data_IF_999710183387
#
_entry.id   IF_999710183387
#
_cell.length_a   1.000
_cell.length_b   1.000
_cell.length_c   1.000
_cell.angle_alpha   90.00
_cell.angle_beta   90.00
_cell.angle_gamma   90.00
#
_symmetry.space_group_name_H-M   'P 1'
#
loop_
_entity.id
_entity.type
_entity.pdbx_description
1 polymer ?
#
# COMPACT_ATOMS: atom_id res chain seq x y z
N UNK A 1 50.32 65.81 -35.86
CA UNK A 1 50.58 65.18 -34.78
C UNK A 1 49.30 64.75 -33.88
N UNK A 2 48.46 63.93 -34.39
CA UNK A 2 47.24 63.20 -34.51
C UNK A 2 47.04 61.63 -33.23
N UNK A 3 46.89 61.76 -32.02
CA UNK A 3 46.71 60.83 -31.36
C UNK A 3 45.17 60.48 -30.95
N UNK A 4 45.29 58.78 -32.14
CA UNK A 4 43.61 58.46 -31.85
C UNK A 4 43.90 57.56 -30.68
N UNK A 5 43.37 57.34 -29.74
CA UNK A 5 43.39 56.84 -28.72
C UNK A 5 41.31 56.08 -29.27
N UNK A 6 42.16 53.91 -29.08
CA UNK A 6 40.83 53.43 -29.98
C UNK A 6 40.48 52.95 -28.16
N UNK A 7 39.02 52.95 -28.27
CA UNK A 7 38.52 52.52 -26.90
C UNK A 7 37.99 50.82 -27.51
N UNK A 8 38.83 49.65 -26.99
CA UNK A 8 38.27 48.63 -27.38
C UNK A 8 37.05 48.47 -25.99
N UNK A 9 35.99 48.37 -26.36
CA UNK A 9 34.66 47.70 -25.83
C UNK A 9 34.57 46.28 -25.63
N UNK A 10 35.21 45.39 -24.52
CA UNK A 10 34.42 43.92 -24.58
C UNK A 10 32.92 43.49 -24.57
N UNK A 11 32.72 43.23 -24.73
CA UNK A 11 31.21 42.93 -24.57
C UNK A 11 31.64 41.57 -24.06
N UNK A 12 30.91 41.59 -22.44
CA UNK A 12 31.19 40.29 -21.73
C UNK A 12 29.56 39.64 -22.40
N UNK A 13 29.22 38.72 -22.87
CA UNK A 13 28.15 38.10 -23.13
C UNK A 13 27.63 37.03 -22.20
N UNK A 14 27.05 37.31 -20.88
CA UNK A 14 26.65 36.65 -19.66
C UNK A 14 25.91 35.59 -20.31
N UNK A 15 26.16 33.70 -20.51
CA UNK A 15 24.94 32.47 -20.87
C UNK A 15 24.22 32.70 -19.56
N UNK A 16 23.12 32.79 -19.81
CA UNK A 16 21.94 32.80 -18.49
C UNK A 16 22.01 31.02 -19.17
N UNK A 17 22.45 30.12 -18.35
CA UNK A 17 22.07 28.76 -18.43
C UNK A 17 20.58 28.86 -17.74
N UNK A 18 19.41 28.82 -18.29
CA UNK A 18 18.18 28.00 -18.26
C UNK A 18 18.30 26.71 -17.75
N UNK A 19 18.22 26.61 -16.90
CA UNK A 19 17.86 25.32 -16.35
C UNK A 19 16.29 24.96 -16.70
N UNK A 20 16.42 24.12 -17.64
CA UNK A 20 14.43 23.98 -17.71
C UNK A 20 14.34 22.78 -16.44
N UNK A 21 13.62 23.06 -15.53
CA UNK A 21 13.25 21.62 -14.92
C UNK A 21 12.36 21.10 -15.87
N UNK A 22 12.81 19.68 -16.18
CA UNK A 22 11.51 18.76 -16.86
C UNK A 22 10.76 18.69 -16.00
N UNK A 23 9.85 18.95 -16.00
CA UNK A 23 7.88 18.57 -15.21
C UNK A 23 8.23 17.81 -15.86
N UNK A 24 7.93 16.36 -15.04
CA UNK A 24 7.75 15.39 -15.35
C UNK A 24 5.83 14.96 -15.45
N UNK A 25 5.80 14.48 -16.38
CA UNK A 25 3.85 14.29 -16.58
C UNK A 25 3.64 13.21 -15.74
N UNK A 26 2.46 13.18 -14.86
CA UNK A 26 1.83 11.77 -14.97
C UNK A 26 2.42 10.70 -15.56
N UNK A 27 2.45 9.60 -15.11
CA UNK A 27 2.74 8.61 -16.05
C UNK A 27 2.23 7.26 -15.51
N UNK A 28 1.95 6.35 -16.64
CA UNK A 28 1.47 4.86 -16.19
C UNK A 28 2.22 3.99 -16.90
N UNK A 29 3.16 3.46 -16.19
CA UNK A 29 4.61 2.44 -17.34
C UNK A 29 4.11 1.14 -16.72
N UNK A 30 4.09 0.37 -17.49
CA UNK A 30 4.01 -1.38 -17.86
C UNK A 30 5.50 -1.91 -17.60
N UNK A 31 5.89 -2.74 -16.73
CA UNK A 31 7.32 -2.88 -16.38
C UNK A 31 7.06 -4.43 -16.37
N UNK A 32 7.96 -5.11 -16.74
CA UNK A 32 8.57 -7.08 -16.44
C UNK A 32 9.90 -7.08 -15.40
N UNK A 33 9.44 -7.89 -14.85
CA UNK A 33 10.37 -8.45 -14.11
C UNK A 33 10.74 -9.90 -13.75
N UNK A 34 11.77 -10.68 -14.21
CA UNK A 34 12.11 -12.22 -14.10
C UNK A 34 11.95 -12.41 -12.50
N UNK A 35 11.50 -13.46 -11.85
CA UNK A 35 11.21 -14.05 -10.55
C UNK A 35 10.90 -15.56 -10.51
N UNK A 36 12.01 -16.22 -10.30
CA UNK A 36 12.33 -17.57 -9.95
C UNK A 36 11.63 -18.35 -11.66
N UNK A 37 12.58 -17.41 -12.59
CA UNK A 37 12.93 -18.12 -14.26
C UNK A 37 10.80 -17.79 -14.83
N UNK A 38 9.76 -17.21 -14.38
CA UNK A 38 9.16 -16.86 -14.33
C UNK A 38 9.09 -14.86 -14.58
N UNK A 39 8.64 -14.69 -16.14
CA UNK A 39 8.42 -13.28 -16.12
C UNK A 39 6.95 -12.59 -15.53
N UNK A 40 7.34 -11.46 -14.93
CA UNK A 40 6.03 -11.44 -14.20
C UNK A 40 6.37 -9.53 -14.30
N UNK A 41 4.93 -9.16 -14.87
CA UNK A 41 4.13 -7.41 -15.31
C UNK A 41 4.15 -6.95 -13.99
N UNK A 42 3.91 -5.92 -13.95
CA UNK A 42 3.14 -4.60 -13.61
C UNK A 42 3.01 -3.65 -13.63
N UNK A 43 1.98 -2.89 -13.35
CA UNK A 43 2.14 -1.31 -13.96
C UNK A 43 2.81 -0.47 -12.73
N UNK A 44 3.27 0.36 -12.85
CA UNK A 44 3.78 1.50 -11.89
C UNK A 44 3.00 3.23 -12.68
N UNK A 45 2.75 3.42 -11.59
CA UNK A 45 1.85 5.11 -11.74
C UNK A 45 3.01 5.67 -10.77
N UNK A 46 3.42 7.06 -11.93
CA UNK A 46 4.42 7.98 -11.50
C UNK A 46 3.77 9.46 -11.10
N UNK A 47 3.43 9.59 -9.93
CA UNK A 47 2.36 11.15 -9.85
C UNK A 47 3.65 12.53 -10.52
N UNK A 48 2.79 13.37 -11.46
CA UNK A 48 3.36 14.35 -11.84
C UNK A 48 4.38 15.25 -11.06
N UNK A 49 3.96 15.39 -9.59
CA UNK A 49 4.92 16.02 -8.30
C UNK A 49 6.06 15.11 -8.35
N UNK A 50 6.37 13.87 -9.00
CA UNK A 50 7.47 13.30 -8.53
C UNK A 50 8.87 13.79 -9.09
N UNK A 51 9.49 14.01 -7.87
CA UNK A 51 11.13 14.57 -8.16
C UNK A 51 12.19 13.21 -7.31
N UNK A 52 13.09 12.87 -8.24
CA UNK A 52 13.83 12.10 -7.98
C UNK A 52 14.97 12.45 -7.00
N UNK A 53 14.91 13.77 -6.44
CA UNK A 53 15.88 14.37 -5.03
C UNK A 53 15.58 14.37 -4.05
N UNK A 54 13.93 13.80 -4.02
CA UNK A 54 13.13 13.43 -2.98
C UNK A 54 12.50 12.27 -2.75
N UNK A 55 13.36 11.85 -1.77
CA UNK A 55 12.39 9.85 -1.43
C UNK A 55 10.88 10.08 -1.45
N UNK A 56 10.02 9.04 -2.06
CA UNK A 56 8.99 8.92 -2.58
C UNK A 56 8.01 7.84 -1.53
N UNK A 57 6.88 7.82 -0.68
CA UNK A 57 6.43 6.65 -0.43
C UNK A 57 6.44 5.57 -1.45
N UNK A 58 6.27 4.35 -1.46
CA UNK A 58 6.32 3.60 -2.46
C UNK A 58 4.55 2.69 -1.82
N UNK A 59 3.16 2.29 -2.55
CA UNK A 59 2.13 1.72 -2.19
C UNK A 59 2.26 0.47 -3.48
N UNK A 60 2.06 -0.42 -2.82
CA UNK A 60 1.40 -1.89 -4.13
C UNK A 60 -0.36 -2.01 -3.30
N UNK A 61 -0.43 -2.19 -5.15
CA UNK A 61 -2.24 -2.46 -4.89
C UNK A 61 -2.46 -3.76 -5.74
N UNK A 62 -2.85 -4.90 -5.05
CA UNK A 62 -2.88 -6.02 -5.37
C UNK A 62 -4.49 -6.22 -5.73
N UNK A 63 -4.60 -7.02 -7.12
CA UNK A 63 -5.72 -7.46 -7.59
C UNK A 63 -6.46 -8.61 -7.00
N UNK A 64 -7.92 -8.70 -6.66
CA UNK A 64 -8.52 -10.38 -6.39
C UNK A 64 -8.40 -11.63 -7.45
N UNK A 65 -9.02 -12.38 -6.53
CA UNK A 65 -8.95 -13.91 -7.53
C UNK A 65 -9.66 -13.27 -8.80
N UNK A 66 -9.51 -13.89 -10.03
CA UNK A 66 -9.65 -13.88 -11.55
C UNK A 66 -9.51 -12.55 -11.98
N UNK A 67 -9.26 -11.41 -11.07
CA UNK A 67 -9.12 -10.00 -11.80
C UNK A 67 -7.79 -9.96 -12.30
N UNK A 68 -6.98 -8.55 -12.64
CA UNK A 68 -6.16 -7.97 -12.68
C UNK A 68 -5.53 -6.96 -12.65
N UNK A 69 -4.60 -6.48 -13.06
CA UNK A 69 -4.01 -5.31 -12.53
C UNK A 69 -4.83 -3.93 -13.06
N UNK A 70 -5.18 -4.14 -14.48
CA UNK A 70 -5.95 -2.84 -14.58
C UNK A 70 -7.50 -2.80 -14.50
N UNK A 71 -8.22 -3.75 -14.07
CA UNK A 71 -9.60 -4.02 -12.93
C UNK A 71 -9.04 -3.17 -12.06
N UNK A 72 -8.07 -3.58 -11.43
CA UNK A 72 -7.88 -3.06 -9.70
C UNK A 72 -7.44 -1.62 -9.85
N UNK A 73 -7.00 -1.21 -10.95
CA UNK A 73 -6.40 0.09 -11.17
C UNK A 73 -7.42 1.16 -11.21
N UNK A 74 -8.78 0.36 -11.86
CA UNK A 74 -9.79 0.61 -12.19
C UNK A 74 -10.82 1.02 -10.91
N UNK A 75 -10.74 0.19 -10.58
CA UNK A 75 -11.70 -0.18 -9.43
C UNK A 75 -11.42 0.46 -7.93
N UNK A 76 -10.50 0.29 -7.21
CA UNK A 76 -9.72 0.74 -6.26
C UNK A 76 -9.52 2.42 -6.77
N UNK A 77 -9.49 2.89 -7.60
CA UNK A 77 -8.80 4.14 -7.98
C UNK A 77 -7.84 5.06 -7.16
N UNK A 78 -6.85 4.28 -6.65
CA UNK A 78 -5.80 4.67 -5.66
C UNK A 78 -4.65 5.83 -6.38
N UNK A 79 -4.98 5.97 -7.66
CA UNK A 79 -4.61 6.56 -8.72
C UNK A 79 -4.51 8.43 -8.06
N UNK A 80 -5.28 8.52 -8.49
CA UNK A 80 -6.01 9.91 -7.36
C UNK A 80 -5.61 10.30 -6.22
N UNK A 81 -5.09 9.63 -5.40
CA UNK A 81 -4.60 9.83 -3.92
C UNK A 81 -2.73 9.75 -4.05
N UNK A 82 -2.44 8.65 -5.19
CA UNK A 82 -1.01 8.87 -5.30
C UNK A 82 -0.72 10.12 -5.91
N UNK A 83 -1.71 10.82 -7.11
CA UNK A 83 -1.24 12.08 -7.52
C UNK A 83 -1.49 13.17 -6.84
N UNK A 84 -2.16 13.38 -5.79
CA UNK A 84 -2.64 14.19 -4.58
C UNK A 84 -1.88 14.32 -3.57
N UNK A 85 -1.28 12.88 -3.15
CA UNK A 85 -0.22 13.02 -2.18
C UNK A 85 1.19 12.64 -2.17
N UNK A 86 1.61 12.74 -3.91
CA UNK A 86 3.01 11.92 -4.35
C UNK A 86 3.71 10.84 -3.93
N UNK A 87 3.03 9.79 -4.17
CA UNK A 87 3.52 7.99 -3.65
C UNK A 87 3.40 7.71 -5.23
N UNK A 88 4.60 6.34 -5.45
CA UNK A 88 4.34 5.64 -6.41
C UNK A 88 3.75 4.66 -5.73
N UNK A 89 2.54 4.09 -7.43
CA UNK A 89 2.05 3.14 -7.10
C UNK A 89 1.91 2.20 -8.26
N UNK A 90 1.89 0.76 -7.62
CA UNK A 90 2.16 -0.11 -8.39
C UNK A 90 0.85 -1.10 -8.21
N UNK A 91 0.86 -1.14 -9.38
CA UNK A 91 -0.47 -2.58 -9.54
C UNK A 91 0.48 -3.83 -10.09
N UNK A 92 0.98 -5.01 -9.16
CA UNK A 92 1.41 -6.01 -10.23
C UNK A 92 0.06 -6.95 -10.50
N UNK A 93 0.42 -7.12 -11.17
CA UNK A 93 -0.20 -9.09 -12.25
C UNK A 93 0.20 -10.01 -11.02
N UNK A 94 -0.69 -10.76 -10.78
CA UNK A 94 -0.59 -12.17 -10.39
C UNK A 94 -0.65 -13.36 -11.78
N UNK A 95 0.24 -14.39 -11.18
CA UNK A 95 0.35 -15.63 -12.17
C UNK A 95 -0.81 -16.41 -12.12
N UNK A 96 -1.27 -17.11 -13.30
CA UNK A 96 -2.48 -18.63 -13.52
C UNK A 96 -2.26 -19.00 -12.95
N UNK A 97 -3.05 -19.68 -12.15
CA UNK A 97 -3.81 -21.44 -11.94
C UNK A 97 -3.95 -22.04 -12.97
N UNK A 98 -4.14 -23.40 -12.63
CA UNK A 98 -4.53 -24.74 -13.65
C UNK A 98 -5.71 -24.25 -14.14
N UNK A 99 -6.62 -23.49 -13.67
CA UNK A 99 -8.28 -22.84 -14.10
C UNK A 99 -7.65 -21.36 -15.10
N UNK A 100 -6.42 -21.24 -15.02
CA UNK A 100 -6.65 -19.98 -15.96
C UNK A 100 -6.74 -18.51 -15.09
N UNK A 101 -7.01 -19.31 -14.01
CA UNK A 101 -7.73 -17.36 -13.21
C UNK A 101 -6.32 -16.64 -12.51
N UNK A 102 -6.01 -15.75 -12.68
CA UNK A 102 -5.01 -14.79 -11.57
C UNK A 102 -4.98 -14.83 -10.30
N UNK A 103 -4.13 -15.00 -9.38
CA UNK A 103 -4.13 -15.24 -8.22
C UNK A 103 -2.69 -14.75 -8.00
N UNK A 104 -3.14 -14.84 -6.42
CA UNK A 104 -1.70 -14.62 -5.46
C UNK A 104 -1.63 -15.51 -4.46
N UNK A 105 -0.74 -16.01 -4.41
CA UNK A 105 -0.38 -17.28 -3.58
C UNK A 105 0.38 -16.61 -1.66
N UNK A 106 -0.98 -16.44 -1.25
CA UNK A 106 -1.08 -15.65 0.11
C UNK A 106 -0.98 -16.92 1.40
N UNK A 107 0.19 -17.59 1.06
CA UNK A 107 0.56 -19.06 2.18
C UNK A 107 -0.72 -19.91 1.58
N UNK A 108 -1.41 -20.40 0.34
CA UNK A 108 -1.88 -21.60 0.14
C UNK A 108 -1.37 -22.70 -0.35
N UNK A 109 0.08 -22.85 -0.17
CA UNK A 109 0.64 -23.95 -0.47
C UNK A 109 0.91 -23.96 -1.98
N UNK A 110 0.94 -22.90 -2.89
CA UNK A 110 0.99 -23.15 -4.68
C UNK A 110 2.62 -22.51 -4.53
N UNK A 111 2.98 -23.39 -5.52
CA UNK A 111 4.58 -23.16 -5.79
C UNK A 111 5.38 -21.87 -6.38
N UNK A 112 4.17 -21.11 -6.66
CA UNK A 112 4.47 -19.62 -6.61
C UNK A 112 4.70 -18.62 -5.98
N UNK A 113 6.27 -17.99 -5.99
CA UNK A 113 7.05 -17.40 -4.91
C UNK A 113 6.07 -15.98 -5.18
N UNK A 114 5.19 -15.38 -4.60
CA UNK A 114 4.83 -13.76 -4.61
C UNK A 114 4.69 -13.22 -3.63
N UNK A 115 5.72 -13.68 -2.28
CA UNK A 115 6.81 -12.82 -1.16
C UNK A 115 7.91 -12.55 -1.91
N UNK A 116 8.48 -13.12 -2.52
CA UNK A 116 9.84 -13.00 -3.21
C UNK A 116 9.45 -11.86 -4.30
N UNK A 117 8.34 -12.08 -5.35
CA UNK A 117 8.31 -11.56 -6.36
C UNK A 117 8.34 -10.08 -5.67
N UNK A 118 7.38 -9.78 -4.40
CA UNK A 118 7.28 -8.43 -3.76
C UNK A 118 8.31 -7.77 -3.47
N UNK A 119 9.15 -8.67 -2.87
CA UNK A 119 10.70 -8.05 -2.79
C UNK A 119 11.54 -7.58 -4.13
N UNK A 120 11.83 -8.35 -5.02
CA UNK A 120 11.98 -8.26 -5.87
C UNK A 120 12.00 -6.79 -6.80
N UNK A 121 10.59 -6.13 -6.46
CA UNK A 121 9.68 -5.25 -6.97
C UNK A 121 9.96 -4.00 -6.13
N UNK A 122 10.14 -4.34 -4.83
CA UNK A 122 10.67 -3.26 -4.20
C UNK A 122 12.04 -2.76 -4.38
N UNK A 123 13.21 -3.92 -4.39
CA UNK A 123 14.35 -3.57 -5.05
C UNK A 123 14.58 -2.84 -6.19
N UNK A 124 14.10 -3.56 -7.68
CA UNK A 124 14.15 -2.60 -8.32
C UNK A 124 13.28 -1.84 -9.04
N UNK A 125 12.05 -1.05 -8.36
CA UNK A 125 11.64 0.07 -8.03
C UNK A 125 12.88 1.05 -7.01
N UNK A 126 13.48 0.49 -6.25
CA UNK A 126 14.24 1.03 -5.38
C UNK A 126 15.80 1.64 -6.12
N UNK A 127 15.76 0.81 -7.36
CA UNK A 127 16.98 0.74 -7.88
C UNK A 127 16.92 1.94 -8.80
N UNK A 128 15.58 2.01 -9.61
CA UNK A 128 14.83 2.87 -10.58
C UNK A 128 14.70 4.45 -10.04
N UNK A 129 13.73 4.50 -9.00
CA UNK A 129 13.37 5.83 -8.51
C UNK A 129 13.59 5.81 -6.93
N UNK A 130 13.84 7.18 -6.26
CA UNK A 130 14.26 7.63 -5.03
C UNK A 130 13.06 7.15 -4.33
N UNK A 131 13.30 5.78 -4.24
CA UNK A 131 11.94 5.47 -3.46
C UNK A 131 12.56 5.17 -1.65
N UNK A 132 11.57 6.11 -0.80
CA UNK A 132 11.33 5.87 0.97
C UNK A 132 11.27 4.72 1.31
N UNK A 133 12.72 3.98 1.20
CA UNK A 133 12.66 2.35 2.01
C UNK A 133 12.00 2.49 3.35
N UNK A 134 11.49 3.37 4.16
CA UNK A 134 10.74 3.58 5.54
C UNK A 134 9.25 3.45 5.07
N UNK A 135 9.15 4.10 3.87
CA UNK A 135 7.39 3.79 3.69
C UNK A 135 7.03 3.59 2.36
N UNK A 136 7.10 1.82 2.64
CA UNK A 136 6.32 0.99 1.89
C UNK A 136 5.63 0.07 2.29
N UNK A 137 4.41 0.42 1.34
CA UNK A 137 2.96 -0.04 1.66
C UNK A 137 2.16 -0.77 0.81
N UNK A 138 1.47 -1.92 1.52
CA UNK A 138 0.52 -2.82 1.01
C UNK A 138 -0.95 -2.68 1.16
N UNK A 139 -1.70 -2.39 -0.17
CA UNK A 139 -3.21 -3.27 0.07
C UNK A 139 -3.50 -3.25 -1.21
N UNK A 140 -4.92 -4.09 -0.82
CA UNK A 140 -6.02 -5.19 -1.95
C UNK A 140 -6.83 -5.43 -1.68
N UNK A 141 -7.37 -5.93 -2.83
CA UNK A 141 -8.64 -6.37 -2.49
C UNK A 141 -8.98 -8.06 -2.94
N UNK A 142 -9.71 -8.25 -1.46
CA UNK A 142 -9.97 -10.43 -2.04
C UNK A 142 -8.90 -11.03 -1.63
N UNK A 143 -8.18 -11.82 -2.42
CA UNK A 143 -7.27 -12.03 -2.20
C UNK A 143 -5.90 -11.70 -2.56
N UNK A 144 -5.66 -10.53 -2.94
CA UNK A 144 -4.89 -9.19 -2.71
C UNK A 144 -4.76 -8.48 -1.36
N UNK A 145 -6.20 -8.57 -0.14
CA UNK A 145 -6.05 -8.02 1.13
C UNK A 145 -5.25 -9.59 1.87
N UNK A 146 -5.43 -11.04 1.44
CA UNK A 146 -4.98 -11.97 1.67
C UNK A 146 -3.02 -11.76 1.49
N UNK A 147 -2.99 -11.28 0.32
CA UNK A 147 -1.64 -11.40 0.09
C UNK A 147 -0.90 -10.18 0.78
N UNK A 148 -1.86 -9.16 1.12
CA UNK A 148 -1.15 -8.39 2.05
C UNK A 148 -1.12 -8.14 3.56
N UNK A 149 -2.19 -9.29 4.28
CA UNK A 149 -1.57 -9.84 5.33
C UNK A 149 -0.57 -11.02 5.40
N UNK A 150 -0.39 -11.78 3.87
CA UNK A 150 0.56 -12.50 4.12
C UNK A 150 2.13 -11.54 4.17
N UNK A 151 2.26 -10.27 3.46
CA UNK A 151 3.26 -9.51 3.38
C UNK A 151 3.74 -8.82 4.74
N UNK A 152 2.59 -8.24 5.72
CA UNK A 152 2.85 -8.12 6.53
C UNK A 152 3.21 -9.11 7.74
N UNK A 153 3.04 -10.40 7.60
CA UNK A 153 3.64 -11.45 8.17
C UNK A 153 5.09 -11.89 8.08
N UNK A 154 5.32 -12.02 6.74
CA UNK A 154 6.39 -12.28 5.67
C UNK A 154 7.91 -11.14 5.61
N UNK A 155 7.32 -9.78 5.49
CA UNK A 155 7.87 -8.76 5.50
C UNK A 155 7.87 -8.11 6.59
N UNK A 156 7.83 -7.94 7.70
CA UNK A 156 7.67 -6.84 8.39
C UNK A 156 8.63 -5.82 8.76
N UNK A 157 10.02 -6.54 7.75
CA UNK A 157 10.71 -5.18 8.00
C UNK A 157 11.15 -4.72 6.95
N UNK A 158 9.89 -4.67 5.75
CA UNK A 158 10.06 -4.49 4.70
C UNK A 158 8.93 -3.02 4.51
N UNK A 159 7.67 -3.74 4.73
CA UNK A 159 6.28 -3.04 4.74
C UNK A 159 6.22 -2.11 5.97
N UNK A 160 5.85 -1.35 5.68
CA UNK A 160 5.33 -0.19 7.24
C UNK A 160 4.32 -0.33 7.44
N UNK A 161 3.15 -0.56 6.70
CA UNK A 161 1.60 -0.50 7.22
C UNK A 161 0.62 -1.38 5.96
N UNK A 162 0.06 -2.60 6.46
CA UNK A 162 -0.92 -2.72 5.29
C UNK A 162 -2.27 -2.18 5.22
N UNK A 163 -2.83 -2.53 4.28
CA UNK A 163 -4.53 -2.08 4.20
C UNK A 163 -5.30 -3.49 3.35
N UNK A 164 -6.20 -4.36 3.73
CA UNK A 164 -6.62 -5.03 3.51
C UNK A 164 -8.06 -4.66 3.08
N UNK A 165 -8.90 -5.07 1.88
CA UNK A 165 -10.61 -4.68 1.49
C UNK A 165 -10.81 -6.11 1.27
N UNK A 166 -11.86 -6.68 1.79
CA UNK A 166 -12.79 -7.64 1.54
C UNK A 166 -11.58 -9.08 1.55
N UNK A 167 -10.56 -8.77 1.98
CA UNK A 167 -9.39 -9.95 2.48
C UNK A 167 -9.73 -9.86 3.86
N UNK A 168 -8.97 -11.32 4.07
CA UNK A 168 -8.71 -11.63 5.54
C UNK A 168 -6.98 -12.19 5.73
N UNK A 169 -7.10 -12.96 7.00
CA UNK A 169 -6.08 -14.02 7.13
C UNK A 169 -6.01 -15.01 6.30
N UNK A 170 -5.66 -16.06 5.77
CA UNK A 170 -5.63 -17.36 5.66
C UNK A 170 -5.90 -18.04 6.81
N UNK A 171 -6.67 -19.26 6.97
CA UNK A 171 -6.90 -20.18 7.78
C UNK A 171 -5.36 -21.07 8.49
N UNK A 172 -5.03 -20.85 9.72
CA UNK A 172 -4.22 -21.25 10.26
C UNK A 172 -2.83 -20.33 10.09
N UNK A 173 -3.18 -19.05 9.47
CA UNK A 173 -1.86 -18.02 9.46
C UNK A 173 -1.29 -17.50 10.23
N UNK A 174 -2.35 -17.09 11.43
CA UNK A 174 -2.37 -16.61 13.02
C UNK A 174 -1.08 -17.55 13.71
N UNK A 175 -0.95 -18.93 13.07
CA UNK A 175 0.00 -19.79 13.92
C UNK A 175 1.16 -19.74 13.43
N UNK A 176 1.47 -18.77 12.32
CA UNK A 176 2.98 -19.03 11.47
C UNK A 176 3.32 -17.67 11.13
N UNK A 177 2.30 -16.42 11.92
CA UNK A 177 2.82 -14.77 11.18
C UNK A 177 3.75 -14.70 12.25
N UNK A 178 4.99 -14.79 11.68
CA UNK A 178 5.89 -14.02 13.02
C UNK A 178 6.43 -12.72 12.18
N UNK A 179 6.47 -11.80 13.39
CA UNK A 179 6.87 -10.75 12.92
C UNK A 179 7.82 -10.12 13.72
N UNK A 180 8.66 -8.99 13.44
CA UNK A 180 10.05 -8.89 14.19
C UNK A 180 9.90 -6.85 14.67
N UNK A 181 7.93 -6.96 14.46
CA UNK A 181 8.03 -5.50 15.18
C UNK A 181 6.13 -5.68 14.82
N UNK A 182 5.62 -4.32 15.34
CA UNK A 182 4.76 -3.93 15.44
C UNK A 182 4.43 -3.79 14.18
N UNK A 183 3.33 -4.32 13.46
CA UNK A 183 2.45 -4.00 12.04
C UNK A 183 1.48 -2.88 11.75
N UNK A 184 1.31 -2.03 12.01
CA UNK A 184 -0.38 -1.24 11.62
C UNK A 184 -0.96 -2.14 10.37
N UNK A 185 -2.33 -2.28 10.88
CA UNK A 185 -3.13 -3.03 10.24
C UNK A 185 -4.24 -2.29 9.75
N UNK A 186 -4.90 -1.88 8.82
CA UNK A 186 -6.24 -1.91 8.62
C UNK A 186 -6.98 -2.64 7.39
N UNK A 187 -8.16 -2.68 8.17
CA UNK A 187 -9.21 -3.68 7.17
C UNK A 187 -10.25 -3.32 7.16
N UNK A 188 -10.96 -2.88 5.76
CA UNK A 188 -12.31 -2.68 5.36
C UNK A 188 -12.98 -4.16 4.96
N UNK A 189 -14.15 -4.36 5.71
CA UNK A 189 -15.45 -5.84 5.32
C UNK A 189 -16.38 -5.55 5.45
N UNK A 190 -17.39 -6.03 4.33
CA UNK A 190 -18.68 -5.62 4.68
C UNK A 190 -19.29 -6.87 5.58
N UNK A 191 -20.26 -7.11 6.13
CA UNK A 191 -20.68 -7.96 7.27
C UNK A 191 -21.59 -9.12 6.43
N UNK A 192 -22.39 -8.60 4.84
CA UNK A 192 -23.05 -9.41 4.16
C UNK A 192 -22.21 -10.24 2.67
N UNK A 193 -20.93 -9.93 3.12
CA UNK A 193 -19.77 -10.39 2.01
C UNK A 193 -20.62 -11.91 1.81
N UNK A 194 -20.92 -12.39 0.82
CA UNK A 194 -20.85 -13.84 0.17
C UNK A 194 -19.48 -14.35 -0.14
N UNK A 195 -18.32 -13.86 -0.76
CA UNK A 195 -16.90 -14.06 -1.45
C UNK A 195 -16.38 -14.70 0.22
N UNK A 196 -15.79 -13.58 0.49
CA UNK A 196 -14.99 -13.78 2.15
C UNK A 196 -16.04 -13.51 3.12
N UNK A 197 -16.67 -14.55 3.67
CA UNK A 197 -17.88 -14.36 5.05
C UNK A 197 -17.10 -13.45 5.95
N UNK A 198 -17.86 -12.85 6.68
CA UNK A 198 -17.24 -11.92 7.77
C UNK A 198 -16.99 -12.69 8.85
N UNK A 199 -17.37 -13.67 9.00
CA UNK A 199 -17.24 -14.49 10.14
C UNK A 199 -16.30 -15.76 9.77
N UNK A 200 -15.76 -15.11 8.97
CA UNK A 200 -14.55 -16.70 8.62
C UNK A 200 -15.28 -17.89 8.02
N UNK A 201 -14.21 -18.48 6.94
CA UNK A 201 -14.53 -19.97 6.41
C UNK A 201 -13.33 -20.97 6.60
N UNK A 202 -13.64 -21.74 5.81
CA UNK A 202 -12.63 -22.77 5.79
C UNK A 202 -11.18 -22.54 5.03
N UNK A 203 -11.17 -21.13 4.52
CA UNK A 203 -10.43 -20.27 3.56
C UNK A 203 -9.54 -19.10 4.21
N UNK A 204 -10.56 -18.67 5.44
CA UNK A 204 -9.47 -17.35 5.97
C UNK A 204 -10.31 -17.44 7.16
N UNK A 205 -9.67 -16.68 7.85
CA UNK A 205 -10.26 -16.30 9.34
C UNK A 205 -11.40 -15.19 9.71
N UNK A 206 -11.86 -15.32 10.17
CA UNK A 206 -13.46 -14.33 10.99
C UNK A 206 -12.63 -13.17 10.94
N UNK A 207 -13.49 -11.81 10.45
CA UNK A 207 -12.68 -10.70 10.66
C UNK A 207 -12.45 -9.88 11.93
N UNK A 208 -13.06 -10.06 12.76
CA UNK A 208 -13.26 -9.76 14.55
C UNK A 208 -11.93 -10.51 14.89
N UNK A 209 -12.03 -11.91 14.86
CA UNK A 209 -10.45 -12.65 15.55
C UNK A 209 -9.57 -12.39 14.74
N UNK A 210 -9.03 -11.92 13.56
CA UNK A 210 -8.18 -11.48 13.11
C UNK A 210 -7.79 -9.59 13.50
N UNK A 211 -9.04 -8.84 13.78
CA UNK A 211 -8.47 -7.81 14.91
C UNK A 211 -8.13 -7.90 16.14
N UNK A 212 -8.66 -8.80 16.63
CA UNK A 212 -7.97 -8.91 17.81
C UNK A 212 -6.54 -9.35 17.72
N UNK A 213 -6.70 -10.45 16.80
CA UNK A 213 -5.26 -10.96 17.28
C UNK A 213 -4.09 -10.44 17.11
N UNK A 214 -4.22 -8.93 15.93
CA UNK A 214 -2.77 -8.05 15.31
C UNK A 214 -3.17 -6.89 16.34
N UNK A 215 -4.62 -6.35 17.31
CA UNK A 215 -4.40 -5.35 18.07
C UNK A 215 -3.43 -6.39 19.25
N UNK A 216 -3.62 -7.92 19.99
CA UNK A 216 -2.91 -8.08 20.97
C UNK A 216 -1.38 -8.37 20.35
N UNK A 217 -0.96 -8.54 19.06
CA UNK A 217 0.41 -8.84 18.12
C UNK A 217 1.07 -7.26 18.38
N UNK A 218 0.24 -6.09 18.26
CA UNK A 218 0.75 -4.99 18.52
C UNK A 218 0.77 -4.15 19.54
N UNK A 219 0.70 -5.04 21.12
CA UNK A 219 0.43 -3.93 21.82
C UNK A 219 -0.80 -3.01 22.24
N UNK A 220 -1.59 -3.16 21.76
CA UNK A 220 -2.88 -2.40 21.37
C UNK A 220 -3.39 -2.56 22.97
N UNK A 221 -4.44 -2.10 23.31
CA UNK A 221 -5.74 -2.47 24.37
C UNK A 221 -6.47 -3.24 23.91
N UNK A 222 -7.12 -4.00 24.11
CA UNK A 222 -8.40 -5.05 23.84
C UNK A 222 -9.87 -4.20 23.88
N UNK A 223 -9.62 -3.08 24.10
CA UNK A 223 -11.24 -2.34 23.99
C UNK A 223 -10.91 -1.16 22.83
N UNK A 224 -11.30 -1.16 21.36
CA UNK A 224 -11.31 -0.29 20.55
C UNK A 224 -12.11 0.95 20.95
N UNK A 225 -11.77 2.55 20.23
CA UNK A 225 -12.16 3.34 20.07
C UNK A 225 -13.61 2.53 19.67
N UNK A 226 -14.63 3.13 19.59
CA UNK A 226 -15.90 3.10 18.70
C UNK A 226 -16.34 4.68 17.89
N UNK A 227 -16.69 4.69 16.65
CA UNK A 227 -16.89 5.91 15.98
C UNK A 227 -17.96 5.59 14.76
N UNK A 228 -19.74 5.54 15.03
CA UNK A 228 -20.39 5.55 14.36
C UNK A 228 -19.98 6.92 12.76
N UNK A 229 -20.30 6.02 12.05
CA UNK A 229 -19.89 6.73 10.28
C UNK A 229 -21.20 7.06 10.20
N UNK A 230 -21.07 8.93 10.23
CA UNK A 230 -22.22 8.96 9.36
C UNK A 230 -22.88 8.50 8.23
N UNK A 231 -24.20 7.80 8.07
CA UNK A 231 -25.12 7.55 6.87
C UNK A 231 -25.22 9.14 5.95
N UNK A 232 -24.93 8.81 4.56
CA UNK A 232 -25.00 10.28 4.21
C UNK A 232 -25.62 9.98 2.63
N UNK A 233 -25.23 8.21 2.60
CA UNK A 233 -26.26 7.97 1.05
C UNK A 233 -26.65 6.77 1.68
N UNK A 234 -27.94 7.23 2.59
CA UNK A 234 -29.04 6.31 2.43
C UNK A 234 -29.43 5.38 1.71
N UNK A 235 -29.14 5.73 0.09
CA UNK A 235 -29.57 4.59 -0.75
C UNK A 235 -28.70 3.18 -1.50
N UNK A 236 -27.46 3.26 -0.77
CA UNK A 236 -26.28 2.73 -1.32
C UNK A 236 -26.78 1.23 -0.13
N UNK A 237 -27.60 1.20 0.64
CA UNK A 237 -28.17 -0.32 1.12
C UNK A 237 -27.27 -0.73 2.42
N UNK A 238 -26.31 0.36 3.25
CA UNK A 238 -24.99 -0.40 4.10
C UNK A 238 -25.20 1.18 4.82
N UNK A 239 -23.90 0.63 6.15
CA UNK A 239 -23.49 1.83 7.18
C UNK A 239 -22.28 1.34 7.74
N UNK A 240 -21.34 2.43 8.13
CA UNK A 240 -19.87 1.98 8.61
C UNK A 240 -19.76 2.46 9.90
N UNK A 241 -19.07 1.61 10.06
CA UNK A 241 -19.15 1.57 11.87
C UNK A 241 -17.18 1.64 11.97
N UNK A 242 -16.17 2.43 12.66
CA UNK A 242 -14.90 2.45 12.70
C UNK A 242 -14.65 1.65 13.81
N UNK A 243 -13.96 1.13 14.29
CA UNK A 243 -12.88 0.49 15.17
C UNK A 243 -11.61 0.69 15.19
N UNK A 244 -10.89 1.16 16.53
CA UNK A 244 -9.66 1.63 16.42
C UNK A 244 -8.80 0.78 18.21
N UNK A 245 -8.43 0.37 17.60
CA UNK A 245 -7.36 -0.23 18.64
C UNK A 245 -5.78 0.24 18.47
N UNK A 246 -5.69 0.99 19.76
CA UNK A 246 -4.43 1.85 20.16
C UNK A 246 -3.84 1.05 21.22
N UNK A 247 -2.00 1.40 21.07
CA UNK A 247 -1.46 1.58 21.84
C UNK A 247 -1.54 2.17 23.51
N UNK A 248 -0.63 1.96 24.84
CA UNK A 248 -0.47 2.74 25.92
C UNK A 248 -0.67 4.61 25.55
N UNK A 249 0.68 4.48 24.51
CA UNK A 249 0.76 6.03 24.27
C UNK A 249 -0.30 6.28 23.08
N UNK A 250 -1.40 6.00 22.68
CA UNK A 250 -2.64 6.41 21.87
C UNK A 250 -2.20 6.31 20.42
N UNK A 251 -0.72 5.38 20.12
CA UNK A 251 -0.86 5.37 19.04
C UNK A 251 -1.74 3.96 17.63
N UNK A 252 -2.39 4.78 17.26
CA UNK A 252 -3.41 3.29 16.58
C UNK A 252 -2.89 2.40 15.90
N UNK A 253 -3.11 1.58 15.95
CA UNK A 253 -2.20 0.64 15.07
C UNK A 253 -3.22 -0.74 14.36
N UNK A 254 -4.30 -0.37 14.87
CA UNK A 254 -5.11 -1.57 13.99
C UNK A 254 -6.49 -0.83 13.95
N UNK A 255 -7.03 -1.06 12.84
CA UNK A 255 -8.26 -0.21 12.15
C UNK A 255 -8.94 -1.31 11.55
N UNK A 256 -10.84 -1.22 11.86
CA UNK A 256 -11.66 -1.80 11.24
C UNK A 256 -12.21 -0.45 10.93
N UNK A 257 -12.74 -0.81 9.08
CA UNK A 257 -14.02 -0.36 9.06
C UNK A 257 -14.84 -1.35 8.35
N UNK A 258 -15.92 -1.82 9.44
CA UNK A 258 -17.06 -2.56 9.19
C UNK A 258 -18.19 -1.73 8.79
N UNK A 259 -18.56 -2.46 7.35
CA UNK A 259 -19.53 -2.12 6.61
C UNK A 259 -20.84 -3.32 6.55
N UNK A 260 -21.74 -2.36 7.49
CA UNK A 260 -23.02 -3.41 7.79
C UNK A 260 -23.85 -3.39 6.77
N UNK A 261 -23.96 -4.66 6.56
CA UNK A 261 -25.23 -5.13 5.14
C UNK A 261 -24.17 -4.78 3.70
N UNK A 262 -22.96 -4.17 4.07
CA UNK A 262 -22.12 -4.42 2.78
C UNK A 262 -21.69 -5.41 2.41
N UNK A 263 -21.55 -5.65 0.91
CA UNK A 263 -20.91 -7.03 0.46
C UNK A 263 -19.46 -6.90 0.06
N UNK A 264 -18.98 -8.08 -1.16
CA UNK A 264 -17.98 -8.00 -1.19
C UNK A 264 -17.40 -6.92 -2.34
N UNK A 265 -17.09 -5.53 -1.86
CA UNK A 265 -16.98 -4.62 -2.50
C UNK A 265 -15.69 -3.71 -2.41
N UNK A 266 -15.44 -2.89 -2.59
CA UNK A 266 -14.58 -1.45 -2.34
C UNK A 266 -15.31 -0.59 -1.93
N UNK A 267 -15.09 -0.05 -0.59
CA UNK A 267 -16.31 1.17 -0.21
C UNK A 267 -15.45 2.48 -0.97
N UNK A 268 -16.92 3.26 -1.98
CA UNK A 268 -16.49 4.69 -2.34
C UNK A 268 -16.21 4.38 -3.35
N UNK A 269 -16.49 3.25 -4.36
CA UNK A 269 -16.27 2.80 -5.33
C UNK A 269 -16.98 3.10 -6.36
N UNK A 270 -16.86 3.56 -7.66
CA UNK A 270 -18.17 4.38 -8.04
C UNK A 270 -18.42 3.34 -9.49
N UNK A 271 -17.99 1.98 -9.38
CA UNK A 271 -19.06 0.93 -10.03
C UNK A 271 -19.08 -0.12 -9.15
N UNK A 272 -20.58 -0.17 -8.73
CA UNK A 272 -21.08 -0.93 -8.11
C UNK A 272 -21.18 -2.39 -8.27
N UNK A 273 -20.73 -3.43 -8.00
CA UNK A 273 -20.94 -5.06 -8.28
C UNK A 273 -21.24 -5.55 -6.98
N UNK A 274 -22.56 -5.21 -6.35
CA UNK A 274 -23.00 -5.69 -4.85
C UNK A 274 -23.33 -4.40 -4.30
N UNK A 275 -23.81 -4.08 -2.62
CA UNK A 275 -24.23 -3.24 -1.72
C UNK A 275 -22.36 -3.08 -1.31
N UNK A 276 -22.62 -1.47 -2.11
CA UNK A 276 -21.50 -0.89 -1.98
C UNK A 276 -21.56 0.35 -1.00
N UNK A 277 -20.69 0.31 -0.07
CA UNK A 277 -20.97 1.67 0.97
C UNK A 277 -20.60 3.52 0.08
N UNK A 278 -21.08 3.79 0.14
CA UNK A 278 -20.34 5.53 -0.21
C UNK A 278 -20.32 6.46 0.93
N UNK A 279 -20.69 5.96 2.25
CA UNK A 279 -20.36 6.95 3.18
C UNK A 279 -18.73 7.17 3.42
N UNK A 280 -18.11 6.22 2.89
CA UNK A 280 -16.70 6.48 3.12
C UNK A 280 -15.73 6.39 1.76
N UNK A 281 -14.82 6.51 1.61
CA UNK A 281 -13.88 6.20 0.17
C UNK A 281 -12.90 5.30 0.90
N UNK A 282 -12.75 4.27 0.88
CA UNK A 282 -11.38 3.50 1.38
C UNK A 282 -9.98 3.72 0.75
N UNK A 283 -9.86 4.26 -0.71
CA UNK A 283 -9.07 4.49 -1.25
C UNK A 283 -8.38 5.49 -0.35
N UNK A 284 -8.93 7.26 0.16
CA UNK A 284 -8.72 8.29 0.50
C UNK A 284 -8.39 7.92 2.01
N UNK A 285 -8.65 6.51 3.11
CA UNK A 285 -8.42 6.69 4.35
C UNK A 285 -7.67 5.94 4.00
N UNK A 286 -7.11 4.83 3.06
CA UNK A 286 -5.82 3.56 3.32
C UNK A 286 -4.62 4.47 2.69
N UNK A 287 -4.65 5.89 2.30
CA UNK A 287 -3.81 6.82 1.90
C UNK A 287 -3.63 7.86 3.47
N UNK A 288 -4.35 8.22 3.71
CA UNK A 288 -4.71 8.63 5.59
C UNK A 288 -3.84 7.94 6.55
N UNK A 289 -4.58 6.68 6.57
CA UNK A 289 -3.49 5.84 7.48
C UNK A 289 -2.18 5.48 6.78
N UNK A 290 -1.58 5.08 6.08
CA UNK A 290 -0.41 5.14 5.69
C UNK A 290 0.60 5.69 5.89
N UNK A 291 0.08 7.26 5.58
CA UNK A 291 1.12 8.67 5.49
C UNK A 291 1.85 8.74 7.49
N UNK A 292 0.52 7.89 8.38
CA UNK A 292 1.05 8.16 9.66
C UNK A 292 2.18 7.26 10.08
N UNK A 293 2.58 6.31 9.35
CA UNK A 293 3.42 5.38 9.68
C UNK A 293 4.25 5.33 8.82
N UNK A 294 5.58 4.56 9.66
CA UNK A 294 6.72 4.47 8.74
C UNK A 294 7.59 3.00 9.67
N UNK A 295 8.71 2.55 9.09
CA UNK A 295 9.23 1.50 9.57
C UNK A 295 9.99 2.69 10.77
N UNK A 296 10.89 1.90 11.31
CA UNK A 296 11.83 2.36 12.49
C UNK A 296 13.01 2.72 11.52
N UNK A 297 13.56 4.17 12.00
CA UNK A 297 15.04 4.60 11.55
C UNK A 297 16.00 2.92 11.69
N UNK A 298 17.06 2.61 11.03
CA UNK A 298 17.90 1.48 11.81
C UNK A 298 18.78 2.71 12.72
N UNK A 299 18.93 1.96 13.65
CA UNK A 299 19.45 2.31 15.22
C UNK A 299 21.34 2.03 14.39
N UNK A 300 21.94 3.34 14.33
CA UNK A 300 23.09 3.84 14.12
C UNK A 300 24.24 2.95 14.78
N UNK A 301 25.19 1.95 14.28
CA UNK A 301 25.65 1.09 15.61
C UNK A 301 26.45 2.04 16.34
N UNK A 302 26.48 1.80 17.61
CA UNK A 302 27.52 2.93 18.65
C UNK A 302 28.22 2.56 18.56
N UNK A 303 29.16 3.54 18.13
CA UNK A 303 30.48 3.84 17.72
C UNK A 303 31.29 3.81 18.87
N UNK A 304 31.35 2.64 19.64
CA UNK A 304 32.14 2.44 21.36
C UNK A 304 34.05 3.31 20.88
N UNK A 305 33.44 4.08 21.25
CA UNK A 305 34.97 5.23 21.39
C UNK A 305 36.24 4.16 22.26
N UNK A 306 36.77 3.52 21.21
CA UNK A 306 37.91 2.95 21.83
C UNK A 306 39.04 4.59 23.00
N UNK A 307 38.69 4.60 24.13
CA UNK A 307 39.62 5.67 24.61
C UNK A 307 41.09 4.70 24.52
N UNK A 308 41.89 5.47 24.19
CA UNK A 308 43.01 5.22 24.23
C UNK A 308 43.99 5.86 25.12
N UNK A 309 43.96 5.08 26.27
CA UNK A 309 44.94 4.95 27.22
C UNK A 309 46.18 5.22 26.77
#
# INVERSE_FOLDING_TARGET
MNNSKSLLFGLIALLILSATTLVSAQQSINATLTHDGIERTYTVFIPEAYDSTNAIPLVFNFHGYGSNAGQQTFYANLAVEAAANNFLLVHPQGTQNAMGANFWNANWGAEVDDIGFTVAMIDALSDEYNVDSLRVYSTGMSNGGYMSYALACALSDRIAAIASVTGTMTAGQTDICETIRTVPIMQFHGTADPTVPYEGSQFGEGIDFVMEYWAEKNACGSDPEFIMIPDTDMADGSTAEHYIWSTEDNEALVELYKIIDGEHTWPGASFNNGVTNQDINASALIWEFFSKHSLPEAEEPMVNGLESN
#
